data_IF_337920026531
#
_entry.id   IF_337920026531
#
_cell.length_a   1.000
_cell.length_b   1.000
_cell.length_c   1.000
_cell.angle_alpha   90.00
_cell.angle_beta   90.00
_cell.angle_gamma   90.00
#
_symmetry.space_group_name_H-M   'P 1'
#
loop_
_entity.id
_entity.type
_entity.pdbx_description
1 polymer ?
#
# COMPACT_ATOMS: atom_id res chain seq x y z
N UNK A 1 -14.21 25.60 8.97
CA UNK A 1 -12.97 25.16 9.30
C UNK A 1 -12.55 23.93 9.39
N UNK A 2 -13.04 22.84 10.22
CA UNK A 2 -12.93 21.87 10.45
C UNK A 2 -12.77 20.35 9.68
N UNK A 3 -14.11 20.49 8.62
CA UNK A 3 -14.43 19.66 7.83
C UNK A 3 -13.48 19.90 6.58
N UNK A 4 -12.98 21.35 6.16
CA UNK A 4 -11.77 21.56 5.23
C UNK A 4 -10.53 21.03 5.00
N UNK A 5 -10.38 21.20 6.78
CA UNK A 5 -8.83 20.88 7.50
C UNK A 5 -9.05 19.11 7.46
N UNK A 6 -9.77 18.42 8.06
CA UNK A 6 -10.17 17.23 8.02
C UNK A 6 -9.98 16.20 6.26
N UNK A 7 -10.55 17.11 4.90
CA UNK A 7 -10.50 16.69 3.98
C UNK A 7 -9.23 16.49 3.51
N UNK A 8 -8.46 18.06 3.60
CA UNK A 8 -6.94 18.40 3.60
C UNK A 8 -5.89 17.12 3.77
N UNK A 9 -6.40 16.56 5.09
CA UNK A 9 -5.26 15.66 5.81
C UNK A 9 -6.13 14.39 5.31
N UNK A 10 -7.39 13.94 5.04
CA UNK A 10 -7.56 13.16 4.17
C UNK A 10 -7.10 12.40 2.81
N UNK A 11 -7.17 13.61 2.15
CA UNK A 11 -6.05 13.54 0.75
C UNK A 11 -4.76 13.72 0.73
N UNK A 12 -3.94 14.36 1.69
CA UNK A 12 -2.84 14.34 1.91
C UNK A 12 -2.39 12.81 2.38
N UNK A 13 -3.01 12.30 2.88
CA UNK A 13 -2.78 10.96 3.39
C UNK A 13 -2.92 9.90 2.66
N UNK A 14 -4.17 9.77 1.66
CA UNK A 14 -3.67 9.16 0.82
C UNK A 14 -2.94 9.24 -0.76
N UNK A 15 -2.57 9.94 -0.90
CA UNK A 15 -1.18 10.78 -1.65
C UNK A 15 0.28 9.23 -1.08
N UNK A 16 0.38 8.69 -0.38
CA UNK A 16 0.94 8.32 0.72
C UNK A 16 1.00 6.57 -0.29
N UNK A 17 -0.18 6.43 -0.39
CA UNK A 17 0.00 5.18 -1.15
C UNK A 17 0.00 4.84 -2.47
N UNK A 18 0.11 6.55 -3.30
CA UNK A 18 0.83 6.33 -4.55
C UNK A 18 2.35 5.76 -4.97
N UNK A 19 2.90 6.40 -4.01
CA UNK A 19 4.66 5.94 -3.57
C UNK A 19 4.50 4.52 -3.48
N UNK A 20 3.62 3.57 -3.38
CA UNK A 20 3.96 1.97 -3.71
C UNK A 20 3.43 1.41 -4.58
N UNK A 21 2.49 2.31 -5.23
CA UNK A 21 2.60 1.70 -6.99
C UNK A 21 3.88 1.30 -7.69
N UNK A 22 4.73 2.47 -7.75
CA UNK A 22 5.74 1.92 -8.47
C UNK A 22 6.78 1.00 -8.20
N UNK A 23 6.32 -0.14 -6.54
CA UNK A 23 7.03 -0.98 -6.07
C UNK A 23 7.13 -2.15 -6.80
N UNK A 24 6.12 -2.35 -7.00
CA UNK A 24 5.79 -3.73 -8.08
C UNK A 24 6.24 -3.56 -9.26
N UNK A 25 6.50 -2.96 -9.90
CA UNK A 25 7.41 -2.93 -11.09
C UNK A 25 9.01 -2.85 -10.95
N UNK A 26 9.06 -2.07 -9.63
CA UNK A 26 11.10 -2.24 -9.38
C UNK A 26 11.25 -3.49 -8.59
N UNK A 27 10.32 -4.33 -8.28
CA UNK A 27 10.49 -5.47 -8.40
C UNK A 27 11.21 -6.79 -9.52
N UNK A 28 11.82 -5.73 -10.37
CA UNK A 28 11.98 -6.79 -12.21
C UNK A 28 13.76 -7.63 -11.51
N UNK A 29 14.04 -8.67 -12.67
CA UNK A 29 15.23 -9.23 -12.81
C UNK A 29 16.59 -8.97 -12.88
N UNK A 30 16.00 -7.64 -13.58
CA UNK A 30 17.39 -6.46 -14.03
C UNK A 30 18.00 -5.95 -12.54
N UNK A 31 17.04 -6.34 -11.63
CA UNK A 31 17.26 -5.19 -10.12
C UNK A 31 17.87 -6.76 -8.95
N UNK A 32 17.19 -7.93 -9.15
CA UNK A 32 17.96 -8.75 -8.45
C UNK A 32 18.76 -9.73 -8.99
N UNK A 33 19.99 -9.23 -9.91
CA UNK A 33 21.39 -8.90 -11.07
C UNK A 33 22.48 -8.35 -9.99
N UNK A 34 21.68 -7.39 -8.96
CA UNK A 34 22.61 -6.38 -8.21
C UNK A 34 22.06 -6.73 -6.90
N UNK A 35 21.97 -7.13 -6.14
CA UNK A 35 21.97 -7.79 -4.73
C UNK A 35 21.83 -6.53 -3.89
N UNK A 36 23.04 -5.71 -4.25
CA UNK A 36 23.33 -4.26 -3.29
C UNK A 36 21.92 -3.43 -3.48
N UNK A 37 22.00 -3.14 -4.91
CA UNK A 37 20.88 -2.16 -5.55
C UNK A 37 19.47 -2.65 -4.82
N UNK A 38 18.95 -3.88 -5.41
CA UNK A 38 17.65 -4.91 -4.32
C UNK A 38 17.80 -4.54 -2.95
N UNK A 39 18.45 -4.10 -2.28
CA UNK A 39 18.52 -4.54 -0.47
C UNK A 39 17.87 -2.79 -0.31
N UNK A 40 18.52 -2.01 -1.36
CA UNK A 40 18.77 -0.41 -0.95
C UNK A 40 17.47 -0.02 -1.28
N UNK A 41 16.40 -0.31 -2.34
CA UNK A 41 15.22 -0.24 -2.79
C UNK A 41 14.25 -1.09 -1.79
N UNK A 42 14.37 -1.62 -1.04
CA UNK A 42 13.88 -2.84 -0.52
C UNK A 42 14.06 -2.02 0.98
N UNK A 43 14.87 -1.34 1.23
CA UNK A 43 15.30 -0.48 2.71
C UNK A 43 14.19 0.99 2.57
N UNK A 44 14.27 1.59 1.76
CA UNK A 44 13.62 2.22 1.17
C UNK A 44 12.33 2.58 1.42
N UNK A 45 11.65 0.89 0.58
CA UNK A 45 10.33 0.45 0.83
C UNK A 45 9.76 0.57 1.70
N UNK A 46 10.41 -0.60 2.69
CA UNK A 46 10.07 -0.57 3.96
C UNK A 46 9.93 0.41 4.98
N UNK A 47 10.79 1.52 4.44
CA UNK A 47 10.06 2.67 5.31
C UNK A 47 8.94 3.53 4.79
N UNK A 48 8.45 3.26 3.62
CA UNK A 48 7.26 4.13 2.73
C UNK A 48 6.15 3.18 3.61
N UNK A 49 6.46 2.16 3.45
CA UNK A 49 5.48 0.82 4.10
C UNK A 49 4.88 1.06 5.30
N UNK A 50 5.99 1.04 6.18
CA UNK A 50 5.58 1.64 7.48
C UNK A 50 4.78 3.07 7.65
N UNK A 51 5.30 3.98 6.89
CA UNK A 51 4.20 5.28 6.69
C UNK A 51 3.01 4.73 6.13
N UNK A 52 2.88 3.95 5.48
CA UNK A 52 1.80 3.16 4.32
C UNK A 52 0.72 2.96 5.50
N UNK A 53 1.31 2.27 6.77
CA UNK A 53 0.22 2.02 7.38
C UNK A 53 -0.27 2.76 8.60
N UNK A 54 0.78 3.94 8.67
CA UNK A 54 0.22 5.09 9.66
C UNK A 54 -0.93 5.61 8.57
N UNK A 55 -0.72 5.96 7.34
CA UNK A 55 -1.63 6.31 6.94
C UNK A 55 -3.12 5.85 6.40
N UNK A 56 -2.80 4.31 6.60
CA UNK A 56 -3.91 3.34 6.61
C UNK A 56 -5.12 3.68 7.76
N UNK A 57 -4.14 3.79 8.87
CA UNK A 57 -5.39 3.75 10.03
C UNK A 57 -6.05 5.47 9.78
N UNK A 58 -5.15 6.29 9.42
CA UNK A 58 -5.34 7.95 10.15
C UNK A 58 -6.34 7.80 8.16
N UNK A 59 -6.28 7.55 7.63
CA UNK A 59 -7.06 7.56 6.42
C UNK A 59 -8.47 6.74 6.47
N UNK A 60 -8.64 5.79 7.09
CA UNK A 60 -9.92 4.84 7.74
C UNK A 60 -10.35 5.76 8.55
N UNK A 61 -9.82 6.02 9.60
CA UNK A 61 -10.41 7.11 10.83
C UNK A 61 -11.24 8.50 10.41
N UNK A 62 -10.22 9.11 9.50
CA UNK A 62 -10.76 10.45 9.03
C UNK A 62 -11.83 9.96 8.16
N UNK A 63 -11.85 9.10 7.05
CA UNK A 63 -12.75 8.76 6.25
C UNK A 63 -14.54 8.37 7.00
N UNK A 64 -14.41 7.66 7.63
CA UNK A 64 -15.36 7.50 8.78
C UNK A 64 -16.32 8.56 9.82
N UNK A 65 -15.24 9.71 9.74
CA UNK A 65 -15.85 10.47 10.72
C UNK A 65 -16.26 11.64 9.37
N UNK A 66 -15.62 11.46 8.41
CA UNK A 66 -16.59 12.31 7.38
C UNK A 66 -17.44 12.02 6.91
N UNK A 67 -18.61 10.80 6.97
CA UNK A 67 -19.35 10.27 6.51
C UNK A 67 -20.49 10.34 7.57
N UNK A 68 -21.94 10.47 6.85
CA UNK A 68 -22.88 10.33 7.63
C UNK A 68 -24.20 9.26 7.58
N UNK A 69 -24.00 8.55 6.66
CA UNK A 69 -24.67 7.15 5.93
C UNK A 69 -23.45 6.29 5.98
N UNK A 70 -23.27 5.30 6.94
CA UNK A 70 -22.91 3.96 7.13
C UNK A 70 -23.15 2.62 6.37
N UNK A 71 -24.16 2.93 5.39
CA UNK A 71 -25.33 1.98 4.80
C UNK A 71 -25.52 2.00 3.86
N UNK A 72 -24.71 3.38 3.24
CA UNK A 72 -24.66 3.58 1.67
C UNK A 72 -24.08 2.68 1.07
N UNK A 73 -24.26 2.07 0.22
CA UNK A 73 -23.32 0.54 -0.90
C UNK A 73 -22.21 1.17 -1.26
N UNK A 74 -21.96 2.31 -1.28
CA UNK A 74 -20.64 3.25 -2.13
C UNK A 74 -19.16 3.35 -0.80
N UNK A 75 -20.07 3.48 0.04
CA UNK A 75 -19.40 3.51 1.68
C UNK A 75 -18.84 2.62 2.05
N UNK A 76 -20.11 1.11 1.51
CA UNK A 76 -19.03 -0.31 1.80
C UNK A 76 -18.10 -0.73 1.18
N UNK A 77 -17.94 -0.23 -0.26
CA UNK A 77 -17.26 -0.40 -1.05
C UNK A 77 -16.60 0.19 -1.06
N UNK A 78 -16.09 1.14 -0.73
CA UNK A 78 -14.73 1.85 -0.09
C UNK A 78 -14.02 1.44 1.11
N UNK A 79 -14.85 0.61 2.11
CA UNK A 79 -14.29 0.42 3.24
C UNK A 79 -13.84 -0.90 2.70
N UNK A 80 -14.37 -2.24 2.02
CA UNK A 80 -14.05 -2.79 1.70
C UNK A 80 -12.72 -2.93 0.95
N UNK A 81 -12.39 -1.90 -0.08
CA UNK A 81 -11.31 -1.78 -0.58
C UNK A 81 -10.23 -0.57 0.22
N UNK A 82 -10.47 -0.53 1.63
CA UNK A 82 -9.60 0.15 2.67
C UNK A 82 -8.75 -1.39 3.12
N UNK A 83 -9.88 -2.32 3.25
CA UNK A 83 -9.24 -3.36 4.36
C UNK A 83 -8.18 -4.37 2.97
N UNK A 84 -8.95 -4.72 1.93
CA UNK A 84 -8.06 -5.02 1.15
C UNK A 84 -6.58 -4.29 0.69
N UNK A 85 -6.50 -3.25 1.35
CA UNK A 85 -5.52 -2.12 1.00
C UNK A 85 -4.75 -2.73 2.46
N UNK A 86 -5.10 -2.64 3.03
CA UNK A 86 -4.88 -3.25 4.95
C UNK A 86 -3.96 -4.72 5.14
N UNK A 87 -5.20 -5.22 4.07
CA UNK A 87 -4.55 -6.89 4.28
C UNK A 87 -3.09 -6.67 3.13
N UNK A 88 -3.10 -6.76 1.91
CA UNK A 88 -1.78 -6.62 0.74
C UNK A 88 -0.74 -5.50 1.32
N UNK A 89 -0.99 -4.67 2.01
CA UNK A 89 0.27 -3.54 2.59
C UNK A 89 0.67 -4.32 3.95
N UNK A 90 0.13 -5.24 4.50
CA UNK A 90 0.60 -5.88 5.62
C UNK A 90 1.63 -7.20 5.07
N UNK A 91 0.69 -8.51 3.55
CA UNK A 91 1.49 -8.93 3.41
C UNK A 91 3.23 -8.91 2.42
N UNK A 92 2.65 -7.36 2.03
CA UNK A 92 3.72 -7.22 1.09
C UNK A 92 5.17 -6.47 2.05
N UNK A 93 4.32 -5.80 3.25
CA UNK A 93 5.16 -5.91 4.72
C UNK A 93 5.98 -6.59 5.07
N UNK A 94 5.46 -7.98 5.04
CA UNK A 94 6.06 -9.42 5.81
C UNK A 94 7.11 -9.90 4.84
N UNK A 95 6.86 -10.01 3.68
CA UNK A 95 7.81 -10.39 2.41
C UNK A 95 8.32 -9.30 2.48
N UNK A 96 8.80 -8.13 2.25
CA UNK A 96 9.95 -7.30 2.20
C UNK A 96 10.92 -7.48 3.80
N UNK A 97 10.53 -7.46 5.07
CA UNK A 97 11.35 -7.99 6.02
C UNK A 97 11.96 -9.30 6.05
N UNK A 98 11.17 -10.58 5.30
CA UNK A 98 11.75 -11.96 5.37
C UNK A 98 13.08 -11.38 4.38
N UNK A 99 12.65 -11.24 3.25
CA UNK A 99 13.78 -11.23 2.52
C UNK A 99 15.13 -10.29 2.66
N UNK A 100 14.85 -9.35 3.67
CA UNK A 100 16.26 -8.06 4.13
C UNK A 100 16.58 -9.45 5.41
N UNK A 101 16.14 -9.96 6.30
CA UNK A 101 16.53 -11.09 7.04
C UNK A 101 17.20 -11.98 6.51
N UNK A 102 16.51 -12.46 5.22
CA UNK A 102 17.07 -13.35 4.77
C UNK A 102 18.65 -12.90 3.59
N UNK A 103 18.92 -12.49 3.36
CA UNK A 103 19.81 -11.59 2.65
C UNK A 103 20.82 -10.95 3.26
N UNK A 104 20.95 -10.84 4.88
CA UNK A 104 21.52 -10.85 5.84
C UNK A 104 21.83 -11.70 6.70
N UNK A 105 21.31 -13.25 6.12
CA UNK A 105 21.43 -14.78 6.88
C UNK A 105 22.31 -15.44 6.12
N UNK A 106 22.17 -14.92 4.83
CA UNK A 106 22.58 -15.41 3.28
C UNK A 106 21.81 -16.76 2.74
N UNK A 107 20.18 -16.51 3.01
CA UNK A 107 19.64 -17.87 2.61
C UNK A 107 19.25 -17.37 1.17
N UNK A 108 18.69 -18.70 0.73
CA UNK A 108 18.13 -18.60 -0.34
C UNK A 108 16.58 -17.62 0.00
N UNK A 109 16.34 -16.51 -1.42
CA UNK A 109 14.72 -15.73 -0.99
C UNK A 109 14.29 -15.85 -1.81
N UNK A 110 14.06 -16.73 -3.61
CA UNK A 110 13.26 -16.10 -4.14
C UNK A 110 12.14 -16.92 -4.19
N UNK A 111 11.54 -17.77 -3.45
CA UNK A 111 9.89 -17.86 -2.92
C UNK A 111 9.35 -16.48 -2.64
N UNK A 112 10.54 -16.21 -1.52
CA UNK A 112 10.10 -14.86 -1.17
C UNK A 112 9.96 -13.72 -1.78
N UNK A 113 10.72 -12.95 -2.79
CA UNK A 113 10.67 -12.24 -3.92
C UNK A 113 9.38 -12.73 -4.86
N UNK A 114 9.45 -13.82 -5.40
CA UNK A 114 7.77 -14.49 -5.72
C UNK A 114 6.63 -13.93 -5.35
N UNK A 115 6.51 -14.59 -3.44
CA UNK A 115 5.00 -13.56 -3.84
C UNK A 115 5.44 -11.94 -3.22
N UNK A 116 6.35 -11.71 -2.81
CA UNK A 116 6.27 -10.00 -2.51
C UNK A 116 5.96 -9.52 -3.64
N UNK A 117 6.58 -9.71 -5.05
CA UNK A 117 6.10 -9.34 -6.72
C UNK A 117 4.45 -9.43 -6.91
N UNK A 118 4.07 -11.28 -6.25
CA UNK A 118 2.39 -11.35 -6.09
C UNK A 118 1.64 -9.85 -5.23
N UNK A 119 1.94 -10.15 -3.98
CA UNK A 119 1.19 -8.95 -2.92
C UNK A 119 1.51 -7.21 -3.16
N UNK A 120 3.08 -7.27 -3.81
CA UNK A 120 2.94 -5.63 -4.40
C UNK A 120 2.08 -5.14 -5.01
N UNK A 121 2.13 -6.08 -6.12
CA UNK A 121 0.98 -6.68 -7.42
C UNK A 121 -0.75 -6.35 -6.82
N UNK A 122 -1.29 -6.83 -6.01
CA UNK A 122 -2.32 -6.95 -5.10
C UNK A 122 -2.32 -5.52 -4.66
N UNK A 123 -1.43 -5.30 -3.97
CA UNK A 123 -1.84 -3.61 -3.33
C UNK A 123 -1.64 -3.22 -4.33
N UNK A 124 -0.93 -2.49 -5.29
CA UNK A 124 -1.01 -1.43 -6.64
C UNK A 124 -2.42 -1.68 -7.38
N UNK A 125 -2.95 -3.11 -7.34
CA UNK A 125 -4.79 -3.02 -7.71
C UNK A 125 -5.78 -2.39 -6.45
N UNK A 126 -4.88 -3.00 -5.61
CA UNK A 126 -6.38 -2.04 -4.62
C UNK A 126 -5.93 -0.49 -4.42
N UNK A 127 -5.01 0.08 -4.49
CA UNK A 127 -4.92 1.70 -4.76
C UNK A 127 -5.80 1.68 -5.67
N UNK A 128 -5.49 1.49 -7.05
CA UNK A 128 -6.09 1.36 -8.57
C UNK A 128 -7.60 1.67 -8.16
N UNK A 129 -7.80 0.65 -7.91
CA UNK A 129 -9.14 0.23 -7.69
C UNK A 129 -10.30 1.64 -6.39
N UNK A 130 -9.39 1.75 -5.45
CA UNK A 130 -9.90 3.14 -4.53
C UNK A 130 -9.87 4.10 -5.65
N UNK A 131 -9.35 4.19 -6.61
CA UNK A 131 -9.13 5.76 -7.21
C UNK A 131 -10.16 5.55 -8.49
N UNK A 132 -10.46 4.60 -9.25
CA UNK A 132 -11.12 3.95 -10.16
C UNK A 132 -12.54 3.97 -9.73
N UNK A 133 -13.12 3.34 -8.28
CA UNK A 133 -14.08 3.88 -7.58
C UNK A 133 -14.59 5.00 -7.60
N UNK A 134 -13.64 5.72 -7.00
CA UNK A 134 -13.80 7.43 -6.82
C UNK A 134 -14.35 8.18 -8.11
N UNK A 135 -13.85 7.56 -9.24
CA UNK A 135 -14.22 8.44 -10.75
C UNK A 135 -15.45 8.17 -11.01
N UNK A 136 -15.43 6.64 -11.02
CA UNK A 136 -17.30 6.12 -10.92
C UNK A 136 -18.00 6.74 -10.27
N UNK A 137 -17.97 6.69 -9.10
CA UNK A 137 -18.91 8.02 -8.76
C UNK A 137 -19.25 9.41 -9.18
N UNK A 138 -18.56 9.96 -10.09
CA UNK A 138 -18.72 11.35 -10.10
C UNK A 138 -18.99 11.23 -11.88
N UNK A 139 -19.28 9.88 -12.09
CA UNK A 139 -19.46 9.59 -13.58
C UNK A 139 -21.11 9.56 -13.74
#
# INVERSE_FOLDING_TARGET
MTYLISYGLHMLVSFIFFLLIPFSFLIKGSLLDEPGRFQFVLKIYKRIIWLGHGALIVGLISGFLMTSDWLNAWFILVVAIWAALGAFLGLTAKEVRKILEGIEAGKEIDDDVAKLRLYSFLLMLAILSMFTAKILYYL
#
